data_IF_462900243928
#
_entry.id   IF_462900243928
#
_cell.length_a   1.000
_cell.length_b   1.000
_cell.length_c   1.000
_cell.angle_alpha   90.00
_cell.angle_beta   90.00
_cell.angle_gamma   90.00
#
_symmetry.space_group_name_H-M   'P 1'
#
loop_
_entity.id
_entity.type
_entity.pdbx_description
1 polymer ?
#
# COMPACT_ATOMS: atom_id res chain seq x y z
N UNK A 1 -6.84 22.28 -2.14
CA UNK A 1 -8.49 22.01 -2.93
C UNK A 1 -9.24 21.18 -2.09
N UNK A 2 -10.36 21.32 -1.88
CA UNK A 2 -11.03 20.02 -1.07
C UNK A 2 -11.33 19.07 -1.71
N UNK A 3 -11.22 17.88 -0.97
CA UNK A 3 -11.39 16.44 -1.35
C UNK A 3 -13.28 16.67 -2.44
N UNK A 4 -13.31 16.24 -3.65
CA UNK A 4 -14.60 16.60 -4.25
C UNK A 4 -15.44 15.59 -4.07
N UNK A 5 -15.31 14.62 -2.88
CA UNK A 5 -16.26 13.43 -2.04
C UNK A 5 -15.67 11.87 -3.26
N UNK A 6 -16.98 11.20 -3.50
CA UNK A 6 -16.79 10.03 -3.61
C UNK A 6 -16.25 10.00 -4.98
N UNK A 7 -14.86 9.29 -5.37
CA UNK A 7 -14.59 8.91 -6.87
C UNK A 7 -14.74 7.34 -6.72
N UNK A 8 -15.51 7.55 -8.61
CA UNK A 8 -15.74 5.61 -8.62
C UNK A 8 -14.86 5.50 -9.55
N UNK A 9 -13.19 4.57 -9.51
CA UNK A 9 -12.67 3.81 -10.63
C UNK A 9 -13.69 2.84 -11.48
N UNK A 10 -13.45 2.95 -12.52
CA UNK A 10 -14.07 1.87 -13.40
C UNK A 10 -12.51 1.54 -14.46
N UNK A 11 -12.61 0.38 -14.88
CA UNK A 11 -11.95 -0.57 -15.91
C UNK A 11 -12.88 -1.35 -16.55
N UNK A 12 -11.99 -0.84 -18.14
CA UNK A 12 -12.36 -1.96 -19.53
C UNK A 12 -11.38 -2.84 -20.00
N UNK A 13 -11.75 -3.99 -20.63
CA UNK A 13 -10.77 -4.05 -21.45
C UNK A 13 -10.53 -3.74 -22.94
N UNK A 14 -11.36 -2.58 -23.14
CA UNK A 14 -11.62 -2.23 -24.69
C UNK A 14 -11.61 -0.50 -24.22
N UNK A 15 -12.38 -0.14 -24.96
CA UNK A 15 -13.43 1.33 -25.32
C UNK A 15 -14.33 1.12 -24.84
N UNK A 16 -15.20 0.21 -24.36
CA UNK A 16 -16.34 0.11 -23.91
C UNK A 16 -16.72 -0.83 -22.90
N UNK A 17 -17.63 -1.25 -22.20
CA UNK A 17 -18.05 -2.32 -21.32
C UNK A 17 -17.11 -2.43 -20.00
N UNK A 18 -17.64 -0.57 -19.68
CA UNK A 18 -16.71 -0.28 -18.10
C UNK A 18 -17.28 -0.75 -17.03
N UNK A 19 -16.53 -1.56 -16.28
CA UNK A 19 -17.09 -2.16 -14.68
C UNK A 19 -16.30 -1.34 -13.62
N UNK A 20 -17.40 -1.32 -12.59
CA UNK A 20 -17.02 -0.54 -11.26
C UNK A 20 -15.72 -1.38 -10.87
N UNK A 21 -15.10 -1.06 -10.96
CA UNK A 21 -13.77 -1.91 -9.62
C UNK A 21 -13.57 -1.61 -8.16
N UNK A 22 -14.08 0.37 -7.89
CA UNK A 22 -13.88 0.14 -6.52
C UNK A 22 -14.67 2.07 -6.20
N UNK A 23 -14.78 2.32 -5.04
CA UNK A 23 -15.33 3.41 -5.03
C UNK A 23 -14.23 4.30 -4.05
N UNK A 24 -13.65 5.10 -4.07
CA UNK A 24 -12.56 5.70 -3.02
C UNK A 24 -13.40 6.97 -2.17
N UNK A 25 -13.76 6.61 -1.01
CA UNK A 25 -14.37 7.51 -0.39
C UNK A 25 -13.76 8.59 0.46
N UNK A 26 -12.70 8.23 0.78
CA UNK A 26 -11.57 9.20 1.77
C UNK A 26 -9.96 9.60 0.64
N UNK A 27 -9.83 10.65 1.11
CA UNK A 27 -8.05 11.00 0.82
C UNK A 27 -7.46 9.40 1.61
N UNK A 28 -6.57 8.93 0.45
CA UNK A 28 -5.58 8.98 0.81
C UNK A 28 -4.15 9.44 1.99
N UNK A 29 -3.96 8.52 3.18
CA UNK A 29 -3.08 8.94 4.01
C UNK A 29 -1.31 9.44 3.25
N UNK A 30 -1.18 10.98 3.25
CA UNK A 30 -0.01 11.87 2.54
C UNK A 30 0.77 12.46 3.36
N UNK A 31 2.11 12.74 3.65
CA UNK A 31 2.71 13.14 4.31
C UNK A 31 4.11 13.17 3.78
N UNK A 32 4.78 14.07 4.59
CA UNK A 32 6.23 14.03 4.90
C UNK A 32 7.43 13.77 5.89
N UNK A 33 8.46 13.14 5.51
CA UNK A 33 9.38 12.62 6.71
C UNK A 33 9.68 13.97 7.42
N UNK A 34 9.73 13.91 8.71
CA UNK A 34 10.18 15.31 9.58
C UNK A 34 11.98 14.89 9.68
N UNK A 35 12.44 13.75 9.74
CA UNK A 35 13.77 13.18 10.03
C UNK A 35 13.90 12.14 8.93
N UNK A 36 15.54 12.12 9.01
CA UNK A 36 16.01 11.03 7.83
C UNK A 36 15.59 9.40 8.46
N UNK A 37 15.08 8.82 7.78
CA UNK A 37 15.02 6.99 8.16
C UNK A 37 15.66 6.21 6.99
N UNK A 38 16.95 6.36 8.36
CA UNK A 38 17.99 5.05 8.39
C UNK A 38 17.48 3.56 7.33
N UNK A 39 18.37 2.46 6.92
CA UNK A 39 18.47 1.55 6.80
C UNK A 39 17.98 0.63 8.18
N UNK A 40 17.10 -0.34 7.64
CA UNK A 40 17.13 -1.60 8.89
C UNK A 40 16.80 -2.79 8.55
N UNK A 41 16.55 -3.57 9.52
CA UNK A 41 16.75 -5.31 9.11
C UNK A 41 15.16 -5.59 8.37
N UNK A 42 15.69 -6.52 7.53
CA UNK A 42 14.50 -7.69 6.69
C UNK A 42 13.80 -8.52 7.58
N UNK A 43 12.78 -9.10 7.33
CA UNK A 43 12.35 -10.18 7.79
C UNK A 43 12.09 -10.39 9.26
N UNK A 44 11.99 -9.31 9.84
CA UNK A 44 11.51 -8.82 11.60
C UNK A 44 11.26 -7.48 11.51
N UNK A 45 10.77 -7.34 12.71
CA UNK A 45 10.77 -6.03 13.15
C UNK A 45 12.10 -4.79 13.55
N UNK A 46 11.85 -4.11 13.33
CA UNK A 46 12.76 -2.82 13.19
C UNK A 46 12.39 -1.91 14.10
N UNK A 47 13.15 -2.34 15.28
CA UNK A 47 13.25 -1.35 16.90
C UNK A 47 13.90 -0.51 17.25
N UNK A 48 15.11 -0.35 16.22
CA UNK A 48 15.55 0.71 16.07
C UNK A 48 15.78 2.01 15.60
N UNK A 49 14.59 2.33 14.52
CA UNK A 49 14.36 3.09 13.74
C UNK A 49 12.88 3.66 14.09
N UNK A 50 12.63 4.50 13.85
CA UNK A 50 11.44 5.61 14.27
C UNK A 50 10.89 6.06 12.65
N UNK A 51 9.76 5.76 12.07
CA UNK A 51 9.37 7.18 10.87
C UNK A 51 8.62 8.16 11.67
N UNK A 52 9.39 9.12 11.29
CA UNK A 52 8.45 10.71 12.17
C UNK A 52 7.48 11.28 10.64
N UNK A 53 6.51 11.35 10.89
CA UNK A 53 6.15 11.54 9.60
C UNK A 53 4.69 12.91 9.56
N UNK A 54 4.95 13.95 9.40
CA UNK A 54 3.62 15.25 9.10
C UNK A 54 2.83 14.87 8.02
N UNK A 55 1.74 14.33 8.61
CA UNK A 55 0.31 14.38 7.93
C UNK A 55 -0.58 15.61 6.95
N UNK A 56 -0.33 15.15 6.10
CA UNK A 56 -1.06 16.45 5.22
C UNK A 56 -2.42 15.76 4.89
N UNK A 57 -2.66 14.86 5.47
CA UNK A 57 -4.46 14.45 5.59
C UNK A 57 -3.93 12.79 5.96
N UNK A 58 -5.42 12.28 6.42
CA UNK A 58 -5.46 11.03 7.23
C UNK A 58 -4.82 10.76 8.53
N UNK A 59 -4.94 9.88 9.30
CA UNK A 59 -5.04 8.90 10.16
C UNK A 59 -3.70 8.29 10.49
N UNK A 60 -3.17 7.71 11.58
CA UNK A 60 -2.25 6.86 11.63
C UNK A 60 -3.03 6.40 12.99
N UNK A 61 -2.84 4.42 13.15
CA UNK A 61 -3.76 4.10 14.60
C UNK A 61 -2.31 3.31 14.47
N UNK A 62 -2.36 2.67 16.15
CA UNK A 62 -1.66 1.97 16.25
C UNK A 62 -2.24 0.07 15.99
N UNK A 63 -1.62 -1.00 15.53
CA UNK A 63 -2.23 -2.07 15.51
C UNK A 63 -2.01 -3.21 15.70
N UNK A 64 -2.55 -4.17 15.80
CA UNK A 64 -2.20 -5.53 16.19
C UNK A 64 -1.13 -6.41 15.46
N UNK A 65 -0.15 -7.26 15.35
CA UNK A 65 0.22 -8.15 14.98
C UNK A 65 -0.53 -8.79 13.82
N UNK A 66 -1.47 -9.29 13.80
CA UNK A 66 -2.18 -10.07 13.62
C UNK A 66 -3.06 -9.40 12.12
N UNK A 67 -3.40 -8.34 12.34
CA UNK A 67 -3.88 -6.80 11.38
C UNK A 67 -2.35 -6.56 10.75
N UNK A 68 -1.41 -6.04 11.32
CA UNK A 68 -0.38 -5.82 10.50
C UNK A 68 0.13 -6.71 9.73
N UNK A 69 0.38 -7.80 9.92
CA UNK A 69 0.43 -9.14 9.23
C UNK A 69 -0.29 -9.23 7.76
N UNK A 70 -1.49 -8.76 8.25
CA UNK A 70 -2.70 -8.54 7.07
C UNK A 70 -2.29 -7.69 5.74
N UNK A 71 -1.26 -6.89 6.23
CA UNK A 71 -1.04 -5.73 5.33
C UNK A 71 -1.94 -4.07 5.60
N UNK A 72 -1.93 -4.09 6.65
CA UNK A 72 -2.61 -3.00 7.41
C UNK A 72 -1.32 -2.42 7.89
N UNK A 73 -1.92 -0.51 7.79
CA UNK A 73 -0.74 0.71 8.15
C UNK A 73 0.33 0.26 7.21
N UNK A 74 0.21 0.15 5.55
CA UNK A 74 1.16 -0.25 4.94
C UNK A 74 1.55 1.57 4.38
N UNK A 75 2.72 1.88 4.11
CA UNK A 75 2.91 3.16 3.96
C UNK A 75 4.25 3.02 2.55
N UNK A 76 3.71 3.80 1.61
CA UNK A 76 5.42 4.12 0.48
C UNK A 76 6.06 4.87 0.92
N UNK A 77 7.32 5.21 1.43
CA UNK A 77 8.38 6.34 1.73
C UNK A 77 9.33 6.20 0.10
N UNK A 78 9.22 7.25 -0.01
CA UNK A 78 9.75 7.74 -0.91
C UNK A 78 11.81 7.54 -0.58
N UNK A 79 12.55 6.91 -0.76
CA UNK A 79 13.75 6.58 -0.40
C UNK A 79 14.64 7.59 -1.58
N UNK A 80 14.64 7.64 -2.60
CA UNK A 80 14.88 8.63 -3.57
C UNK A 80 14.16 8.94 -4.56
N UNK A 81 14.47 9.76 -5.35
CA UNK A 81 13.38 10.07 -7.16
C UNK A 81 13.25 9.03 -7.70
N UNK A 82 11.45 8.74 -7.31
CA UNK A 82 11.19 7.25 -8.14
C UNK A 82 11.41 6.14 -6.95
N UNK A 83 11.92 6.37 -6.21
CA UNK A 83 12.07 5.15 -5.49
C UNK A 83 11.36 4.79 -4.09
N UNK A 84 10.99 3.37 -4.32
CA UNK A 84 9.65 3.89 -3.16
C UNK A 84 10.15 2.63 -2.16
N UNK A 85 10.39 2.84 -0.75
CA UNK A 85 10.24 1.71 -0.06
C UNK A 85 9.03 1.40 1.03
N UNK A 86 8.56 0.31 0.79
CA UNK A 86 7.34 -0.45 1.81
C UNK A 86 7.62 -0.45 2.74
N UNK A 87 6.86 0.10 3.87
CA UNK A 87 6.77 -0.14 5.30
C UNK A 87 5.70 -0.32 6.14
N UNK A 88 5.66 -1.13 6.96
CA UNK A 88 4.21 -1.10 8.12
C UNK A 88 4.50 -0.72 9.01
N UNK A 89 3.91 -0.35 9.50
CA UNK A 89 4.06 0.35 11.26
C UNK A 89 3.10 -0.35 12.80
N UNK A 90 3.92 -0.84 13.47
CA UNK A 90 2.47 -1.57 14.21
C UNK A 90 2.23 -0.50 15.39
N UNK A 91 2.77 0.56 15.75
CA UNK A 91 3.03 1.70 16.60
C UNK A 91 3.16 2.83 15.90
N UNK A 92 1.58 3.31 16.44
CA UNK A 92 1.67 4.83 15.78
C UNK A 92 0.88 5.64 17.01
N UNK A 93 1.95 7.08 17.37
CA UNK A 93 1.84 7.70 18.85
C UNK A 93 1.98 9.28 17.67
N UNK A 94 0.70 9.54 17.88
CA UNK A 94 0.41 11.29 17.98
C UNK A 94 1.24 11.90 18.97
N UNK A 95 2.32 12.67 18.62
CA UNK A 95 3.48 13.52 19.27
C UNK A 95 3.29 15.09 18.82
N UNK A 96 2.39 15.55 17.84
CA UNK A 96 1.95 16.68 18.13
C UNK A 96 0.55 16.77 16.59
N UNK A 97 0.51 18.30 16.26
CA UNK A 97 -1.18 18.14 15.61
C UNK A 97 -0.50 17.64 14.00
N UNK A 98 -1.09 16.55 13.74
CA UNK A 98 -0.94 16.10 12.43
C UNK A 98 0.60 15.35 12.49
N UNK A 99 1.28 14.99 13.60
CA UNK A 99 3.07 14.65 12.88
C UNK A 99 2.63 13.11 14.17
N UNK A 100 2.83 12.06 13.76
CA UNK A 100 3.31 10.81 14.16
C UNK A 100 4.18 10.60 14.17
N UNK A 101 4.84 9.33 15.41
CA UNK A 101 5.84 8.97 15.77
C UNK A 101 5.51 7.56 15.13
N UNK A 102 6.27 6.67 14.11
CA UNK A 102 5.80 5.46 13.75
C UNK A 102 7.04 4.09 14.07
N UNK A 103 6.85 3.03 14.93
CA UNK A 103 8.01 2.43 15.40
C UNK A 103 7.25 0.87 15.41
N UNK A 104 7.84 -0.06 15.85
CA UNK A 104 7.37 -1.41 15.18
C UNK A 104 7.72 -1.59 13.63
N UNK A 105 8.52 -1.50 13.25
CA UNK A 105 8.62 -1.32 11.38
C UNK A 105 8.89 -2.40 11.04
N UNK A 106 8.06 -3.29 9.82
CA UNK A 106 8.52 -3.96 8.97
C UNK A 106 8.86 -3.32 7.35
N UNK A 107 10.12 -3.54 7.58
CA UNK A 107 10.97 -2.95 6.51
C UNK A 107 11.07 -3.49 4.86
N UNK A 108 10.76 -2.64 3.77
CA UNK A 108 11.24 -3.55 2.67
C UNK A 108 10.38 -4.19 1.97
N UNK A 109 8.45 -3.63 2.21
CA UNK A 109 7.91 -4.90 1.84
C UNK A 109 7.45 -4.93 0.94
N UNK A 110 7.23 -6.01 0.64
CA UNK A 110 6.69 -6.50 -0.84
C UNK A 110 8.00 -6.28 -1.88
N UNK A 111 8.85 -6.45 -1.90
CA UNK A 111 10.37 -6.65 -2.33
C UNK A 111 10.85 -5.20 -2.63
N UNK A 112 10.83 -4.67 -1.90
CA UNK A 112 11.44 -3.07 -1.84
C UNK A 112 12.58 -3.06 -1.01
N UNK A 113 13.09 -4.20 -0.68
CA UNK A 113 14.35 -4.12 0.08
C UNK A 113 15.50 -3.25 -0.26
N UNK A 114 15.72 -3.66 -1.76
CA UNK A 114 16.39 -2.68 -2.56
C UNK A 114 16.46 -0.74 -2.34
N UNK A 115 15.17 -0.54 -1.98
CA UNK A 115 15.13 0.97 -1.54
C UNK A 115 15.82 1.52 -0.44
N UNK A 116 16.15 0.65 0.55
CA UNK A 116 16.66 0.64 1.93
C UNK A 116 18.06 1.64 1.51
N UNK A 117 19.03 0.87 0.43
CA UNK A 117 20.59 1.05 -0.32
C UNK A 117 20.72 2.58 0.76
N UNK A 118 19.79 4.06 0.83
CA UNK A 118 20.29 5.19 0.69
C UNK A 118 19.20 5.57 2.09
N UNK A 119 19.83 6.46 2.88
CA UNK A 119 18.40 6.92 4.07
C UNK A 119 17.36 7.84 3.08
N UNK A 120 16.15 7.36 3.90
CA UNK A 120 14.91 8.23 2.74
C UNK A 120 15.24 9.63 3.60
N UNK A 121 15.44 10.83 2.74
CA UNK A 121 15.86 12.06 3.66
C UNK A 121 14.44 12.82 4.83
N UNK A 122 15.05 13.58 5.46
CA UNK A 122 13.89 14.59 5.60
C UNK A 122 12.99 15.19 4.81
N UNK A 123 11.75 15.61 4.75
CA UNK A 123 11.05 16.02 3.33
C UNK A 123 11.05 15.09 2.60
N UNK A 124 11.43 13.40 2.43
CA UNK A 124 10.62 13.02 1.73
C UNK A 124 8.97 12.69 1.49
N UNK A 125 8.55 11.82 0.57
CA UNK A 125 6.96 11.42 0.44
C UNK A 125 6.92 10.50 1.22
N UNK A 126 5.44 10.21 1.90
CA UNK A 126 5.26 9.07 2.34
C UNK A 126 3.51 9.22 2.16
N UNK A 127 3.03 8.15 1.68
CA UNK A 127 2.02 7.71 0.88
C UNK A 127 1.35 6.55 1.62
N UNK A 128 -0.25 6.65 2.08
CA UNK A 128 -0.73 5.59 2.33
C UNK A 128 -0.40 4.49 1.57
N UNK A 129 0.17 3.52 1.79
CA UNK A 129 0.02 1.97 0.60
C UNK A 129 -1.41 1.15 0.59
N UNK A 130 -2.23 1.29 -0.25
CA UNK A 130 -3.63 0.37 0.24
C UNK A 130 -3.53 -1.23 0.38
N UNK A 131 -4.27 -1.78 1.35
CA UNK A 131 -4.26 -3.06 1.06
C UNK A 131 -4.12 -3.65 0.04
N UNK A 132 -3.78 -4.70 0.03
CA UNK A 132 -3.87 -6.09 -1.14
C UNK A 132 -5.25 -5.99 -1.05
N UNK A 133 -6.21 -5.22 -2.18
CA UNK A 133 -7.58 -6.05 -2.40
C UNK A 133 -7.56 -7.50 -2.67
N UNK A 134 -8.52 -8.37 -2.63
CA UNK A 134 -8.04 -9.62 -2.43
C UNK A 134 -7.98 -9.98 -3.90
N UNK A 135 -6.81 -10.80 -4.43
CA UNK A 135 -6.21 -10.91 -5.78
C UNK A 135 -7.18 -11.67 -6.92
N UNK A 136 -7.81 -10.81 -8.24
CA UNK A 136 -8.42 -11.64 -8.45
C UNK A 136 -7.41 -12.93 -9.62
N UNK A 137 -7.07 -13.55 -8.76
CA UNK A 137 -6.48 -14.84 -8.63
C UNK A 137 -7.83 -16.52 -9.08
N UNK A 138 -8.91 -15.69 -9.10
CA UNK A 138 -10.47 -17.07 -8.65
C UNK A 138 -11.01 -17.46 -10.03
N UNK A 139 -10.59 -16.84 -11.52
CA UNK A 139 -11.16 -16.68 -12.79
C UNK A 139 -10.80 -17.36 -14.43
N UNK A 140 -9.55 -17.66 -13.97
CA UNK A 140 -8.81 -18.19 -15.14
C UNK A 140 -9.14 -19.77 -15.14
N UNK A 141 -9.92 -20.40 -14.10
CA UNK A 141 -9.76 -22.06 -14.37
C UNK A 141 -11.55 -22.39 -14.69
N UNK A 142 -12.50 -21.28 -15.13
CA UNK A 142 -13.64 -21.48 -15.75
C UNK A 142 -13.94 -21.63 -17.13
N UNK A 143 -13.14 -20.48 -17.97
CA UNK A 143 -12.98 -20.67 -18.90
C UNK A 143 -12.04 -22.07 -20.20
N UNK A 144 -11.72 -22.58 -19.12
CA UNK A 144 -11.02 -24.07 -19.83
C UNK A 144 -11.82 -25.07 -19.92
N UNK A 145 -13.49 -24.91 -19.17
CA UNK A 145 -14.51 -26.44 -19.45
C UNK A 145 -15.58 -25.95 -20.20
N UNK A 146 -15.08 -25.04 -21.30
CA UNK A 146 -16.14 -24.65 -22.08
C UNK A 146 -16.15 -25.22 -23.82
N UNK A 147 -14.80 -25.53 -23.89
CA UNK A 147 -14.67 -25.32 -25.46
C UNK A 147 -14.08 -27.41 -25.57
N UNK A 148 -15.04 -28.33 -25.00
CA UNK A 148 -14.97 -29.45 -24.72
C UNK A 148 -16.05 -30.58 -25.60
N UNK A 149 -16.92 -29.97 -26.14
CA UNK A 149 -17.97 -31.04 -26.73
C UNK A 149 -18.52 -30.28 -27.95
N UNK A 150 -18.04 -30.51 -28.56
CA UNK A 150 -18.00 -30.52 -30.43
C UNK A 150 -18.34 -31.84 -30.91
N UNK A 151 -19.49 -32.40 -31.05
CA UNK A 151 -20.05 -33.64 -31.49
C UNK A 151 -19.54 -33.82 -32.86
N UNK A 152 -18.83 -34.89 -33.36
CA UNK A 152 -18.68 -35.57 -35.08
C UNK A 152 -20.06 -35.98 -35.39
N UNK A 153 -20.11 -35.50 -36.74
CA UNK A 153 -21.35 -35.95 -37.26
C UNK A 153 -21.01 -37.45 -37.56
N UNK A 154 -22.66 -37.80 -38.28
CA UNK A 154 -22.22 -39.53 -38.77
C UNK A 154 -22.06 -39.46 -39.80
N UNK A 155 -21.36 -40.73 -40.38
CA UNK A 155 -20.68 -41.15 -41.24
C UNK A 155 -22.60 -41.39 -42.26
#
# INVERSE_FOLDING_TARGET
KPWPGALAAYRSPGADGFELVTTVRRRANMGRLTADLWSGPTSRFDLGNALVVDLLSGTLESVTDVALFGGVNALAVEAAAGVWEIIQAGAAELIAPGRYRLTRLLRGQRGTEYAMGTPAPAGARARGAAPRGPSAGGRAEACARRCGNARRPPS
#
